data_IF_353747959361
#
_entry.id   IF_353747959361
#
_cell.length_a   1.000
_cell.length_b   1.000
_cell.length_c   1.000
_cell.angle_alpha   90.00
_cell.angle_beta   90.00
_cell.angle_gamma   90.00
#
_symmetry.space_group_name_H-M   'P 1'
#
loop_
_entity.id
_entity.type
_entity.pdbx_description
1 polymer ?
#
# COMPACT_ATOMS: atom_id res chain seq x y z
N UNK A 1 -19.93 10.44 -23.48
CA UNK A 1 -18.60 11.10 -23.36
C UNK A 1 -17.78 10.16 -23.83
N UNK A 2 -16.36 10.25 -24.55
CA UNK A 2 -15.89 9.15 -25.30
C UNK A 2 -14.95 8.28 -24.52
N UNK A 3 -15.76 7.10 -25.08
CA UNK A 3 -15.02 5.27 -24.48
C UNK A 3 -13.59 5.73 -24.44
N UNK A 4 -12.85 5.08 -23.63
CA UNK A 4 -11.42 4.85 -23.46
C UNK A 4 -10.87 3.93 -24.61
N UNK A 5 -9.81 4.24 -25.35
CA UNK A 5 -9.03 3.56 -26.43
C UNK A 5 -8.72 2.05 -25.37
N UNK A 6 -8.66 0.66 -26.92
CA UNK A 6 -8.36 -0.39 -25.99
C UNK A 6 -6.39 -0.29 -25.47
N UNK A 7 -5.84 0.03 -25.96
CA UNK A 7 -4.24 0.73 -25.30
C UNK A 7 -4.81 1.46 -24.13
N UNK A 8 -5.79 2.27 -23.74
CA UNK A 8 -5.78 2.50 -22.23
C UNK A 8 -6.29 2.37 -21.45
N UNK A 9 -6.78 1.08 -22.15
CA UNK A 9 -7.90 -0.04 -20.84
C UNK A 9 -6.74 -1.32 -20.61
N UNK A 10 -6.08 -1.57 -21.44
CA UNK A 10 -4.94 -2.34 -21.18
C UNK A 10 -4.20 -2.29 -19.79
N UNK A 11 -3.68 -0.96 -19.64
CA UNK A 11 -3.01 -0.20 -18.87
C UNK A 11 -3.81 -0.09 -17.63
N UNK A 12 -4.83 0.23 -17.68
CA UNK A 12 -5.66 0.16 -16.63
C UNK A 12 -5.81 -1.23 -15.33
N UNK A 13 -6.06 -2.13 -16.64
CA UNK A 13 -6.07 -3.41 -16.11
C UNK A 13 -5.12 -4.08 -15.70
N UNK A 14 -3.97 -3.78 -16.46
CA UNK A 14 -2.54 -4.39 -16.27
C UNK A 14 -2.09 -3.87 -14.62
N UNK A 15 -2.19 -2.90 -14.51
CA UNK A 15 -1.68 -1.63 -13.35
C UNK A 15 -2.66 -2.18 -12.19
N UNK A 16 -4.00 -1.95 -12.18
CA UNK A 16 -4.67 -3.14 -11.07
C UNK A 16 -4.16 -4.43 -10.32
N UNK A 17 -4.11 -5.67 -12.07
CA UNK A 17 -3.05 -6.42 -11.55
C UNK A 17 -2.13 -6.52 -10.82
N UNK A 18 -1.01 -5.70 -11.29
CA UNK A 18 0.32 -5.73 -10.69
C UNK A 18 0.60 -4.99 -9.36
N UNK A 19 -0.66 -4.34 -8.88
CA UNK A 19 -0.85 -3.62 -7.64
C UNK A 19 -1.82 -4.89 -6.92
N UNK A 20 -2.30 -5.50 -7.14
CA UNK A 20 -3.03 -6.77 -6.40
C UNK A 20 -1.64 -7.57 -6.28
N UNK A 21 -1.34 -7.98 -7.19
CA UNK A 21 -0.04 -9.06 -6.91
C UNK A 21 1.52 -8.27 -6.25
N UNK A 22 1.40 -7.06 -5.90
CA UNK A 22 2.45 -6.03 -5.09
C UNK A 22 1.87 -6.59 -3.70
N UNK A 23 0.26 -6.18 -3.17
CA UNK A 23 0.29 -6.45 -2.15
C UNK A 23 0.24 -8.05 -1.56
N UNK A 24 -0.08 -8.95 -2.25
CA UNK A 24 0.10 -10.04 -2.29
C UNK A 24 1.60 -10.56 -2.13
N UNK A 25 2.60 -10.06 -2.65
CA UNK A 25 3.90 -10.55 -2.23
C UNK A 25 4.12 -9.77 -1.07
N UNK A 26 3.47 -8.44 -1.17
CA UNK A 26 4.00 -7.83 0.68
C UNK A 26 3.41 -8.45 2.36
N UNK A 27 2.66 -8.61 1.63
CA UNK A 27 1.84 -9.78 2.58
C UNK A 27 2.32 -10.75 2.97
N UNK A 28 2.92 -11.53 2.06
CA UNK A 28 3.55 -12.85 1.89
C UNK A 28 4.94 -12.79 2.59
N UNK A 29 5.39 -11.45 2.42
CA UNK A 29 7.09 -11.41 2.98
C UNK A 29 6.69 -10.72 3.91
N UNK A 30 5.91 -10.22 4.89
CA UNK A 30 5.68 -10.04 6.36
C UNK A 30 5.23 -11.28 7.01
N UNK A 31 4.44 -11.97 6.44
CA UNK A 31 4.36 -13.31 7.35
C UNK A 31 5.74 -14.02 7.30
N UNK A 32 6.42 -14.33 6.05
CA UNK A 32 7.62 -15.12 5.53
C UNK A 32 8.79 -14.08 6.84
N UNK A 33 8.73 -13.30 7.07
CA UNK A 33 9.41 -12.60 7.87
C UNK A 33 9.18 -12.11 9.49
N UNK A 34 7.50 -12.71 10.30
CA UNK A 34 6.98 -12.62 10.97
C UNK A 34 6.91 -10.74 11.41
N UNK A 35 7.61 -9.76 10.79
CA UNK A 35 7.12 -8.65 10.62
C UNK A 35 5.79 -7.56 10.18
N UNK A 36 5.35 -7.36 11.25
CA UNK A 36 4.03 -6.70 11.50
C UNK A 36 3.93 -5.49 10.87
N UNK A 37 5.01 -5.19 10.58
CA UNK A 37 5.34 -3.64 9.68
C UNK A 37 5.06 -3.83 8.00
N UNK A 38 5.19 -4.77 7.86
CA UNK A 38 5.42 -4.97 6.21
C UNK A 38 3.68 -5.96 5.87
N UNK A 39 3.31 -6.53 6.96
CA UNK A 39 1.55 -6.98 6.68
C UNK A 39 1.02 -5.53 7.23
N UNK A 40 1.29 -4.21 7.67
CA UNK A 40 0.77 -3.39 7.80
C UNK A 40 0.54 -2.78 6.59
N UNK A 41 1.69 -2.84 5.83
CA UNK A 41 1.89 -2.01 4.75
C UNK A 41 0.95 -2.92 3.39
N UNK A 42 1.06 -4.00 3.44
CA UNK A 42 -0.36 -4.38 2.51
C UNK A 42 -1.56 -4.22 2.64
N UNK A 43 -1.92 -3.97 3.84
CA UNK A 43 -3.18 -3.31 4.41
C UNK A 43 -3.08 -1.87 3.96
N UNK A 44 -2.28 -1.39 3.99
CA UNK A 44 -2.42 0.19 4.07
C UNK A 44 -2.54 0.68 2.41
N UNK A 45 -2.54 -0.31 1.51
CA UNK A 45 -2.14 -0.41 0.20
C UNK A 45 -3.74 -0.32 -0.41
N UNK A 46 -4.68 -1.06 0.39
CA UNK A 46 -6.18 -1.32 -0.26
C UNK A 46 -6.83 -0.54 -0.32
N UNK A 47 -7.00 0.77 0.57
CA UNK A 47 -7.79 2.18 0.09
C UNK A 47 -7.45 2.41 -1.90
N UNK A 48 -6.10 2.13 -2.26
CA UNK A 48 -5.92 2.84 -3.91
C UNK A 48 -6.11 2.01 -4.53
N UNK A 49 -6.45 0.37 -3.74
CA UNK A 49 -6.62 -0.03 -4.83
C UNK A 49 -8.13 -0.05 -5.14
N UNK A 50 -9.12 -0.12 -4.23
CA UNK A 50 -10.41 0.27 -4.49
C UNK A 50 -10.25 1.75 -5.00
N UNK A 51 -9.84 3.12 -4.86
CA UNK A 51 -9.70 3.75 -5.67
C UNK A 51 -9.59 3.70 -7.05
N UNK A 52 -8.64 2.67 -7.77
CA UNK A 52 -8.61 2.27 -9.12
C UNK A 52 -9.24 1.62 -9.39
N UNK A 53 -10.06 0.46 -8.57
CA UNK A 53 -11.64 -0.28 -9.34
C UNK A 53 -12.60 1.02 -9.35
N UNK A 54 -12.61 2.06 -8.44
CA UNK A 54 -13.78 3.01 -8.87
C UNK A 54 -14.07 3.54 -10.29
N UNK A 55 -12.52 3.82 -10.56
CA UNK A 55 -12.21 4.45 -12.01
C UNK A 55 -12.55 3.11 -13.04
N UNK A 56 -12.16 1.96 -12.97
CA UNK A 56 -12.19 1.06 -14.03
C UNK A 56 -13.69 1.17 -14.41
N UNK A 57 -14.78 0.91 -12.85
CA UNK A 57 -15.68 0.65 -12.53
C UNK A 57 -16.85 1.85 -13.43
N UNK A 58 -16.08 3.01 -13.27
CA UNK A 58 -16.92 3.86 -13.86
C UNK A 58 -16.47 3.98 -15.44
N UNK A 59 -16.17 4.00 -15.66
CA UNK A 59 -15.28 3.91 -17.25
C UNK A 59 -15.81 2.96 -17.56
N UNK A 60 -16.10 1.69 -16.93
CA UNK A 60 -16.64 0.66 -18.02
C UNK A 60 -18.19 0.87 -18.11
N UNK A 61 -18.83 1.23 -17.58
CA UNK A 61 -20.39 1.98 -18.17
C UNK A 61 -20.18 3.53 -18.70
N UNK A 62 -19.89 3.55 -19.58
CA UNK A 62 -19.32 4.84 -20.07
C UNK A 62 -19.24 5.78 -19.26
N UNK A 63 -19.00 6.28 -18.25
CA UNK A 63 -18.94 7.72 -17.60
C UNK A 63 -20.38 7.82 -17.22
N UNK A 64 -21.04 7.13 -16.95
CA UNK A 64 -22.65 6.99 -16.97
C UNK A 64 -22.58 7.66 -15.85
N UNK A 65 -23.51 9.20 -15.83
CA UNK A 65 -23.68 10.21 -14.92
C UNK A 65 -24.56 9.65 -13.49
N UNK A 66 -25.40 8.78 -13.51
CA UNK A 66 -25.72 7.94 -12.48
C UNK A 66 -24.39 7.18 -11.74
N UNK A 67 -23.50 6.90 -12.46
CA UNK A 67 -22.56 6.26 -11.62
C UNK A 67 -21.55 7.39 -11.05
N UNK A 68 -21.64 8.78 -11.00
CA UNK A 68 -20.60 9.99 -10.92
C UNK A 68 -20.12 9.72 -9.74
N UNK A 69 -20.89 8.92 -8.67
CA UNK A 69 -20.83 9.38 -7.20
C UNK A 69 -19.24 8.50 -7.58
N UNK A 70 -19.30 7.72 -7.88
CA UNK A 70 -17.85 6.65 -7.78
C UNK A 70 -16.77 7.65 -7.67
N UNK A 71 -16.36 8.74 -8.75
CA UNK A 71 -15.53 9.46 -8.39
C UNK A 71 -15.66 10.46 -7.48
N UNK A 72 -16.14 10.73 -6.68
CA UNK A 72 -16.22 11.01 -5.25
C UNK A 72 -15.16 10.33 -4.65
N UNK A 73 -15.83 9.07 -4.18
CA UNK A 73 -15.43 7.70 -3.87
C UNK A 73 -13.97 7.48 -4.56
N UNK A 74 -13.49 7.41 -5.58
CA UNK A 74 -12.07 7.29 -6.06
C UNK A 74 -11.11 7.97 -5.59
N UNK A 75 -11.65 9.38 -5.59
CA UNK A 75 -11.10 10.89 -5.11
C UNK A 75 -10.94 10.28 -3.47
N UNK A 76 -11.68 9.79 -2.69
CA UNK A 76 -11.91 9.80 -1.13
C UNK A 76 -10.64 8.88 -0.33
N UNK A 77 -10.89 7.57 -1.45
CA UNK A 77 -10.02 6.36 -1.48
C UNK A 77 -8.25 6.77 -2.05
N UNK A 78 -8.18 7.32 -2.83
CA UNK A 78 -6.85 8.00 -3.06
C UNK A 78 -6.61 9.14 -1.77
N UNK A 79 -7.34 9.53 -1.14
CA UNK A 79 -7.03 10.51 -0.33
C UNK A 79 -6.33 10.09 1.10
N UNK A 80 -7.22 8.66 1.45
CA UNK A 80 -7.24 7.94 2.62
C UNK A 80 -5.66 6.78 2.14
N UNK A 81 -6.04 6.36 0.96
CA UNK A 81 -4.74 4.96 0.64
C UNK A 81 -3.55 6.21 0.71
N UNK A 82 -3.36 7.46 0.41
CA UNK A 82 -1.80 8.09 0.41
C UNK A 82 -1.68 8.39 2.04
N UNK A 83 -2.61 9.02 2.68
CA UNK A 83 -2.47 8.79 4.32
C UNK A 83 -2.08 7.76 5.15
N UNK A 84 -2.38 6.60 4.53
CA UNK A 84 -2.38 5.08 5.17
C UNK A 84 -1.07 4.28 4.74
N UNK A 85 -0.66 4.43 3.60
CA UNK A 85 0.53 4.64 3.12
C UNK A 85 1.92 5.43 3.32
N UNK A 86 1.28 6.74 4.00
CA UNK A 86 2.01 7.46 4.44
C UNK A 86 2.53 7.07 6.20
N UNK A 87 1.45 6.70 6.53
CA UNK A 87 1.80 6.36 8.03
C UNK A 87 2.69 4.69 7.84
N UNK A 88 2.04 3.69 6.68
CA UNK A 88 2.82 2.64 6.96
C UNK A 88 4.19 2.55 6.96
N UNK A 89 4.55 3.49 6.22
CA UNK A 89 6.63 3.80 5.31
C UNK A 89 6.77 4.71 6.98
N UNK A 90 6.02 5.83 8.02
CA UNK A 90 6.92 6.27 8.82
C UNK A 90 6.73 4.99 9.98
N UNK A 91 5.86 4.08 9.92
CA UNK A 91 5.85 3.22 10.96
C UNK A 91 7.00 1.99 10.62
N UNK A 92 7.56 1.47 9.60
CA UNK A 92 8.52 1.27 9.09
C UNK A 92 9.81 1.68 9.19
N UNK A 93 9.97 3.05 9.08
CA UNK A 93 11.04 3.77 9.58
C UNK A 93 11.31 3.78 11.03
N UNK A 94 10.27 4.41 11.68
CA UNK A 94 10.63 3.81 13.59
C UNK A 94 10.67 2.66 13.78
N UNK A 95 10.68 1.61 13.37
CA UNK A 95 10.61 0.44 13.36
C UNK A 95 12.20 -0.27 13.47
N UNK A 96 13.04 0.30 11.81
CA UNK A 96 14.24 0.26 12.17
C UNK A 96 14.93 0.97 12.53
N UNK A 97 15.11 2.03 13.18
CA UNK A 97 15.01 3.02 13.98
C UNK A 97 15.51 2.16 15.58
N UNK A 98 14.54 1.49 15.63
CA UNK A 98 14.30 0.98 17.24
C UNK A 98 15.62 -0.18 17.35
N UNK A 99 15.60 -0.71 16.38
CA UNK A 99 16.45 -1.74 16.16
C UNK A 99 17.63 -1.78 16.19
N UNK A 100 18.22 -0.89 14.92
CA UNK A 100 19.36 -0.09 15.38
C UNK A 100 20.03 0.26 16.54
N UNK A 101 19.30 1.34 17.58
CA UNK A 101 19.20 1.26 18.36
C UNK A 101 19.79 0.45 19.33
N UNK A 102 19.02 -0.51 19.59
CA UNK A 102 19.09 -1.97 20.08
C UNK A 102 20.36 -2.48 19.95
N UNK A 103 20.73 -2.82 18.82
CA UNK A 103 21.97 -3.38 18.50
C UNK A 103 23.27 -2.52 19.05
N UNK A 104 23.15 -1.23 19.00
CA UNK A 104 24.24 -0.56 19.27
C UNK A 104 24.34 -0.14 20.74
N UNK A 105 23.76 -0.48 21.83
CA UNK A 105 23.18 -0.48 22.80
C UNK A 105 24.07 -1.99 23.55
N UNK A 106 23.95 -3.09 22.87
CA UNK A 106 24.08 -4.51 23.19
C UNK A 106 25.84 -4.53 23.24
N UNK A 107 26.20 -3.82 21.55
CA UNK A 107 27.80 -3.98 21.43
C UNK A 107 28.67 -2.55 22.69
N UNK A 108 27.89 -2.18 22.97
CA UNK A 108 28.41 -0.71 23.49
C UNK A 108 28.33 -1.22 25.10
N UNK A 109 28.34 -2.55 25.56
CA UNK A 109 28.01 -3.34 26.85
C UNK A 109 29.75 -3.33 27.50
N UNK A 110 30.42 -2.91 28.46
CA UNK A 110 31.38 -3.94 28.41
C UNK A 110 31.14 -5.20 29.26
N UNK A 111 31.86 -5.69 28.58
CA UNK A 111 31.78 -7.47 29.55
C UNK A 111 32.18 -6.92 31.52
N UNK A 112 31.21 -7.33 32.02
CA UNK A 112 31.91 -6.94 33.22
C UNK A 112 32.36 -8.37 33.48
N UNK A 113 33.94 -8.37 34.05
CA UNK A 113 34.91 -9.21 34.51
C UNK A 113 34.25 -9.44 35.97
N UNK A 114 33.12 -10.26 36.10
CA UNK A 114 33.47 -11.03 37.70
C UNK A 114 34.83 -10.82 37.85
N UNK A 115 35.17 -10.78 38.85
CA UNK A 115 36.55 -11.01 39.52
C UNK A 115 36.34 -11.66 40.95
#
# INVERSE_FOLDING_TARGET
MHALSIPTWIIHISSVIEWIAAIWLIWTYGELTNNRTWWGLSLAMLPALVSAMCACTWHYFDNAESLEWLVTLQATMTLIGNFTLWAAAVWIWRSTKSANVATNTVESKPIKLER
#
